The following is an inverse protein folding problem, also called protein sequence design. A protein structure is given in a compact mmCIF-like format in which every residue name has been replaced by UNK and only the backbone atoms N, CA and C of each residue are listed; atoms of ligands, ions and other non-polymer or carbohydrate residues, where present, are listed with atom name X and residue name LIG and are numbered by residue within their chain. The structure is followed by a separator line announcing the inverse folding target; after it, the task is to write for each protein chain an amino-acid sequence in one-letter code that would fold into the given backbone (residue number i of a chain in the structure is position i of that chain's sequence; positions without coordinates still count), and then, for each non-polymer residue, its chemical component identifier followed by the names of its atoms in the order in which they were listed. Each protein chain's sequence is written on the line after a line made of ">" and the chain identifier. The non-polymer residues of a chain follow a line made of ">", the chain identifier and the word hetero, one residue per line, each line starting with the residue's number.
data_IF_084980611126
#
_entry.id   IF_084980611126
#
_cell.length_a   1.000
_cell.length_b   1.000
_cell.length_c   1.000
_cell.angle_alpha   90.00
_cell.angle_beta   90.00
_cell.angle_gamma   90.00
#
_symmetry.space_group_name_H-M   'P 1'
#
loop_
_entity.id
_entity.type
_entity.pdbx_description
1 polymer ?
#
# COMPACT_ATOMS: atom_id res chain seq x y z
N UNK A 1 16.25 -18.97 -16.93
CA UNK A 1 14.61 -18.35 -16.41
C UNK A 1 14.76 -17.12 -15.90
N UNK A 2 16.02 -17.29 -15.07
CA UNK A 2 15.80 -15.39 -14.21
C UNK A 2 16.59 -14.73 -15.38
N UNK A 3 17.72 -15.01 -15.98
CA UNK A 3 18.64 -13.90 -16.81
C UNK A 3 17.70 -13.98 -18.20
N UNK A 4 16.73 -14.35 -18.58
CA UNK A 4 15.40 -13.43 -19.60
C UNK A 4 14.91 -12.79 -18.93
N UNK A 5 14.60 -12.58 -17.69
CA UNK A 5 13.67 -11.55 -16.77
C UNK A 5 14.38 -10.21 -16.78
N UNK A 6 16.33 -10.44 -16.62
CA UNK A 6 16.50 -9.46 -16.30
C UNK A 6 17.22 -8.97 -17.56
N UNK A 7 16.93 -8.94 -19.03
CA UNK A 7 17.03 -8.89 -20.23
C UNK A 7 16.41 -8.08 -20.73
N UNK A 8 14.78 -7.90 -20.00
CA UNK A 8 13.67 -6.99 -20.03
C UNK A 8 14.00 -5.51 -19.79
N UNK A 9 12.77 -4.47 -20.71
CA UNK A 9 13.08 -3.40 -20.12
C UNK A 9 12.70 -3.39 -18.83
N UNK A 10 12.68 -2.04 -18.02
CA UNK A 10 12.40 -1.77 -16.48
C UNK A 10 10.95 -1.34 -16.27
N UNK A 11 10.48 -1.01 -17.46
CA UNK A 11 8.62 -1.20 -17.85
C UNK A 11 8.01 -2.45 -17.82
N UNK A 12 8.41 -3.28 -18.85
CA UNK A 12 8.24 -4.71 -18.69
C UNK A 12 7.84 -4.87 -17.21
N UNK A 13 9.27 -5.34 -16.89
CA UNK A 13 9.75 -5.79 -15.60
C UNK A 13 8.13 -5.38 -14.59
N UNK A 14 8.32 -4.41 -14.28
CA UNK A 14 7.25 -3.63 -13.58
C UNK A 14 5.80 -4.46 -13.93
N UNK A 15 5.52 -3.71 -15.23
CA UNK A 15 4.26 -4.16 -15.48
C UNK A 15 3.58 -6.01 -15.46
N UNK A 16 4.75 -6.86 -15.44
CA UNK A 16 4.73 -8.47 -15.00
C UNK A 16 4.44 -8.33 -13.44
N UNK A 17 5.38 -7.34 -13.01
CA UNK A 17 5.19 -7.98 -11.48
C UNK A 17 4.23 -6.99 -10.93
N UNK A 18 3.32 -6.16 -11.59
CA UNK A 18 2.34 -5.83 -10.67
C UNK A 18 1.04 -6.24 -11.41
N UNK A 19 1.62 -7.40 -12.60
CA UNK A 19 -0.19 -8.04 -12.91
C UNK A 19 -0.39 -9.33 -12.08
N UNK A 20 1.08 -9.57 -11.57
CA UNK A 20 1.33 -10.72 -10.85
C UNK A 20 1.07 -10.68 -9.33
N UNK A 21 1.13 -8.89 -8.33
CA UNK A 21 0.75 -8.68 -7.37
C UNK A 21 -0.86 -8.44 -7.25
N UNK A 22 -1.37 -7.71 -8.90
CA UNK A 22 -3.14 -7.92 -9.04
C UNK A 22 -3.71 -9.22 -8.81
N UNK A 23 -2.78 -10.33 -9.84
CA UNK A 23 -3.10 -11.71 -9.34
C UNK A 23 -3.26 -12.63 -8.09
N UNK A 24 -2.30 -12.05 -7.12
CA UNK A 24 -2.59 -12.40 -6.01
C UNK A 24 -3.00 -12.09 -5.07
N UNK A 25 -3.75 -10.31 -5.47
CA UNK A 25 -4.17 -9.69 -4.33
C UNK A 25 -5.78 -10.76 -5.04
N UNK A 26 -6.51 -10.69 -6.22
CA UNK A 26 -7.42 -11.60 -7.08
C UNK A 26 -7.79 -12.85 -6.48
N UNK A 27 -6.64 -13.61 -6.09
CA UNK A 27 -6.55 -15.26 -5.41
C UNK A 27 -6.81 -15.28 -4.17
N UNK A 28 -6.62 -13.99 -3.27
CA UNK A 28 -6.65 -14.00 -1.89
C UNK A 28 -8.04 -12.87 -1.79
N UNK A 29 -8.89 -12.62 -2.84
CA UNK A 29 -10.13 -12.13 -2.85
C UNK A 29 -11.33 -13.34 -3.09
N UNK A 30 -10.45 -13.83 -3.45
CA UNK A 30 -11.30 -15.32 -4.53
C UNK A 30 -11.51 -16.43 -3.70
N UNK A 31 -10.84 -16.31 -2.12
CA UNK A 31 -11.50 -17.09 -0.93
C UNK A 31 -12.47 -16.76 -0.53
N UNK A 32 -13.43 -15.89 -0.79
CA UNK A 32 -14.51 -15.28 -0.05
C UNK A 32 -16.10 -16.45 -0.47
N UNK A 33 -15.63 -16.79 -1.62
CA UNK A 33 -16.42 -17.82 -2.47
C UNK A 33 -16.94 -19.38 -1.57
N UNK A 34 -15.57 -19.84 -0.50
CA UNK A 34 -15.12 -20.70 -0.15
C UNK A 34 -15.52 -20.25 1.25
N UNK A 35 -14.81 -19.29 1.71
CA UNK A 35 -15.65 -19.44 3.34
C UNK A 35 -16.06 -18.06 3.48
N UNK A 36 -17.59 -18.26 4.04
CA UNK A 36 -18.35 -16.56 4.10
C UNK A 36 -17.94 -15.53 6.01
N UNK A 37 -17.38 -16.61 6.17
CA UNK A 37 -17.16 -16.38 7.79
C UNK A 37 -16.01 -16.82 8.41
N UNK A 38 -15.28 -15.49 8.94
CA UNK A 38 -13.73 -15.57 8.94
C UNK A 38 -13.73 -15.41 10.11
N UNK A 39 -13.34 -16.35 11.51
CA UNK A 39 -12.76 -16.12 12.54
C UNK A 39 -12.29 -14.57 13.04
N UNK A 40 -12.30 -13.92 13.60
CA UNK A 40 -11.98 -12.44 14.19
C UNK A 40 -10.80 -12.37 13.97
N UNK A 41 -10.32 -13.72 15.23
CA UNK A 41 -8.76 -13.74 15.43
C UNK A 41 -7.58 -14.38 14.12
N UNK A 42 -8.10 -14.71 13.49
CA UNK A 42 -7.36 -14.91 12.22
C UNK A 42 -7.29 -13.79 11.34
N UNK A 43 -8.34 -13.32 11.05
CA UNK A 43 -8.75 -11.74 10.41
C UNK A 43 -7.52 -10.80 11.04
N UNK A 44 -7.34 -10.45 12.34
CA UNK A 44 -6.80 -9.77 12.64
C UNK A 44 -5.19 -10.26 12.76
N UNK A 45 -4.82 -11.59 13.11
CA UNK A 45 -3.33 -11.84 12.46
C UNK A 45 -3.21 -11.92 10.97
N UNK A 46 -3.70 -12.10 10.35
CA UNK A 46 -3.61 -11.81 8.81
C UNK A 46 -3.09 -10.30 8.47
N UNK A 47 -4.14 -8.95 9.16
CA UNK A 47 -3.81 -7.88 9.14
C UNK A 47 -2.67 -7.35 9.91
N UNK A 48 -2.06 -8.06 11.07
CA UNK A 48 -0.85 -7.70 11.71
C UNK A 48 0.47 -8.53 10.49
N UNK A 49 -0.12 -9.31 10.08
CA UNK A 49 0.83 -9.42 8.84
C UNK A 49 1.27 -9.06 8.25
N UNK A 50 0.28 -8.82 7.05
CA UNK A 50 0.28 -7.54 6.12
C UNK A 50 0.82 -6.26 6.62
N UNK A 51 0.35 -5.91 8.00
CA UNK A 51 1.27 -4.29 8.62
C UNK A 51 3.12 -4.64 8.94
N UNK A 52 3.30 -5.94 9.07
CA UNK A 52 4.70 -6.05 9.60
C UNK A 52 5.02 -6.52 8.44
N UNK A 53 4.86 -7.28 6.99
CA UNK A 53 5.44 -7.28 6.27
C UNK A 53 5.75 -5.73 5.04
N UNK A 54 4.72 -5.07 5.14
CA UNK A 54 4.81 -3.63 4.44
C UNK A 54 5.84 -2.82 5.54
N UNK A 55 5.86 -2.66 6.54
CA UNK A 55 6.59 -2.20 7.66
C UNK A 55 8.31 -2.35 7.12
N UNK A 56 8.59 -3.50 7.10
CA UNK A 56 10.02 -3.95 6.49
C UNK A 56 10.13 -3.84 5.51
N UNK A 57 9.38 -4.08 4.26
CA UNK A 57 9.71 -3.71 3.11
C UNK A 57 9.80 -2.11 3.13
N UNK A 58 9.23 -1.23 3.57
CA UNK A 58 9.15 0.50 4.00
C UNK A 58 10.87 0.79 3.89
N UNK A 59 11.50 -0.31 5.05
CA UNK A 59 12.56 -0.02 5.76
C UNK A 59 13.90 -0.58 4.58
N UNK A 60 13.98 -1.68 4.26
CA UNK A 60 15.23 -2.40 4.22
C UNK A 60 14.37 -2.66 2.20
N UNK A 61 13.54 -2.58 1.41
CA UNK A 61 13.50 -2.56 0.45
C UNK A 61 13.83 -0.60 0.04
N UNK A 62 13.13 -0.08 0.64
CA UNK A 62 12.88 1.35 -0.10
C UNK A 62 13.80 2.38 0.16
N UNK A 63 13.77 2.60 2.05
CA UNK A 63 14.40 3.59 2.42
C UNK A 63 16.11 3.20 2.39
N UNK A 64 16.61 1.90 3.09
CA UNK A 64 18.24 1.78 2.91
C UNK A 64 18.73 1.99 1.79
N UNK A 65 18.14 1.56 0.32
CA UNK A 65 18.62 1.55 -0.68
C UNK A 65 18.50 2.93 -1.01
N UNK A 66 17.28 3.84 -1.03
CA UNK A 66 17.86 5.06 -1.04
C UNK A 66 18.32 6.13 -0.68
N UNK A 67 18.92 5.70 0.86
CA UNK A 67 19.83 6.10 1.37
C UNK A 67 21.69 6.04 0.41
N UNK A 68 21.61 4.96 0.34
CA UNK A 68 22.79 4.32 -0.50
C UNK A 68 22.94 5.37 -1.88
N UNK A 69 21.89 5.07 -3.10
CA UNK A 69 21.56 5.85 -3.91
C UNK A 69 21.62 7.15 -4.20
N UNK A 70 21.72 8.16 -2.54
CA UNK A 70 21.58 9.34 -2.10
C UNK A 70 23.10 9.74 -1.56
N UNK A 71 23.99 8.59 -1.31
CA UNK A 71 25.19 8.67 -1.38
C UNK A 71 25.89 8.59 -2.41
N UNK A 72 25.83 7.82 -2.99
CA UNK A 72 26.54 7.37 -4.39
C UNK A 72 26.45 9.03 -5.24
N UNK A 73 25.44 9.33 -5.22
CA UNK A 73 25.25 10.68 -6.05
C UNK A 73 26.10 12.14 -5.39
N UNK A 74 26.74 11.96 -4.23
CA UNK A 74 26.97 12.83 -3.55
C UNK A 74 26.24 13.93 -3.24
N UNK A 75 25.10 13.39 -2.53
CA UNK A 75 24.15 14.15 -2.09
C UNK A 75 24.16 14.00 -0.26
N UNK A 76 23.39 14.77 0.72
CA UNK A 76 23.81 13.83 1.81
C UNK A 76 22.79 13.07 2.32
N UNK A 77 23.29 11.71 2.40
CA UNK A 77 22.51 10.22 2.16
C UNK A 77 21.17 10.29 3.03
N UNK A 78 20.53 10.94 4.35
CA UNK A 78 19.70 10.96 4.44
C UNK A 78 18.46 12.15 4.07
N UNK A 79 19.16 13.02 3.75
CA UNK A 79 18.08 14.31 3.51
C UNK A 79 16.89 13.78 2.35
N UNK A 80 17.21 12.80 0.92
CA UNK A 80 16.59 12.93 -0.30
C UNK A 80 15.06 11.61 0.75
N UNK A 81 15.37 10.41 1.11
CA UNK A 81 14.69 9.80 1.86
C UNK A 81 14.19 10.21 3.04
N UNK A 82 14.39 11.13 3.76
CA UNK A 82 13.84 11.90 5.04
C UNK A 82 12.43 12.41 4.24
N UNK A 83 13.03 13.76 3.44
CA UNK A 83 11.91 14.58 2.74
C UNK A 83 10.78 13.71 1.69
N UNK A 84 11.14 12.30 0.79
CA UNK A 84 10.60 11.78 0.14
C UNK A 84 9.37 11.03 1.10
N UNK A 85 9.84 10.21 1.98
CA UNK A 85 9.39 9.81 3.32
C UNK A 85 8.30 10.32 3.73
N UNK A 86 8.50 11.79 4.57
CA UNK A 86 7.20 13.35 4.87
C UNK A 86 6.53 13.15 3.94
N UNK A 87 6.80 13.70 2.61
CA UNK A 87 5.70 14.12 1.51
C UNK A 87 5.26 13.13 1.06
N UNK A 88 5.59 11.92 1.28
CA UNK A 88 4.77 10.63 0.98
C UNK A 88 3.78 10.21 2.74
N UNK A 89 3.96 10.76 3.49
CA UNK A 89 3.34 10.84 4.92
C UNK A 89 2.22 11.63 4.53
N UNK A 90 2.29 12.99 3.82
CA UNK A 90 2.04 14.35 4.42
C UNK A 90 0.61 13.80 3.05
N UNK A 91 1.13 13.74 1.71
CA UNK A 91 0.29 13.29 0.92
C UNK A 91 -0.73 12.45 1.19
N UNK A 92 -0.49 10.94 1.99
CA UNK A 92 -1.64 10.15 2.44
C UNK A 92 -2.56 11.17 3.19
N UNK A 93 -2.36 11.54 4.19
CA UNK A 93 -2.74 12.10 5.01
C UNK A 93 -3.98 13.33 3.99
N UNK A 94 -3.44 13.96 3.03
CA UNK A 94 -4.09 14.86 2.68
C UNK A 94 -5.21 14.10 1.69
N UNK A 95 -4.86 13.36 0.81
CA UNK A 95 -5.59 12.25 -0.03
C UNK A 95 -6.92 11.54 1.52
N UNK A 96 -6.69 11.13 2.67
CA UNK A 96 -7.52 10.62 3.77
C UNK A 96 -8.16 11.54 4.35
N UNK A 97 -8.06 13.00 4.32
CA UNK A 97 -9.09 14.42 4.47
C UNK A 97 -9.51 14.57 3.49
N UNK A 98 -9.24 14.17 1.95
CA UNK A 98 -10.26 14.71 1.15
C UNK A 98 -11.47 13.39 0.52
N UNK A 99 -10.75 12.35 1.02
CA UNK A 99 -11.86 10.91 0.64
C UNK A 99 -12.82 10.94 1.70
N UNK A 100 -13.95 10.77 1.21
CA UNK A 100 -15.22 10.88 2.20
C UNK A 100 -15.24 9.62 2.64
N UNK A 101 -14.72 9.49 3.90
CA UNK A 101 -14.45 7.94 4.45
C UNK A 101 -15.65 7.86 5.74
N UNK A 102 -15.85 6.70 5.99
CA UNK A 102 -17.25 6.41 7.69
C UNK A 102 -16.01 4.95 8.25
N UNK A 103 -14.97 5.82 9.33
CA UNK A 103 -14.59 4.43 10.25
C UNK A 103 -15.51 3.37 10.85
N UNK A 104 -15.39 2.25 10.36
CA UNK A 104 -15.81 1.07 10.52
C UNK A 104 -16.29 1.10 11.95
N UNK A 105 -17.75 0.66 12.18
CA UNK A 105 -18.38 1.22 13.87
C UNK A 105 -19.16 2.37 13.83
N UNK A 106 -18.80 3.42 13.51
CA UNK A 106 -18.68 4.76 13.76
C UNK A 106 -20.53 5.12 13.10
N UNK A 107 -21.32 6.26 13.88
CA UNK A 107 -22.68 6.69 13.28
C UNK A 107 -22.35 7.26 12.26
N UNK A 108 -23.53 7.68 11.03
CA UNK A 108 -22.95 8.56 10.37
C UNK A 108 -23.30 10.08 10.70
N UNK A 109 -23.09 10.40 10.96
CA UNK A 109 -23.06 11.57 11.75
C UNK A 109 -21.59 12.13 12.04
N UNK A 110 -20.82 10.65 12.61
CA UNK A 110 -19.27 11.32 12.03
C UNK A 110 -18.43 10.75 10.80
N UNK A 111 -18.94 10.79 10.10
CA UNK A 111 -18.44 10.63 8.64
C UNK A 111 -17.64 11.91 8.36
N UNK A 112 -16.61 11.38 7.94
CA UNK A 112 -15.10 12.71 7.69
C UNK A 112 -15.24 12.62 5.96
N UNK A 113 -14.95 14.18 5.24
CA UNK A 113 -14.72 14.40 4.07
C UNK A 113 -15.41 15.31 3.45
N UNK A 114 -15.17 15.71 2.18
CA UNK A 114 -16.22 16.42 2.02
C UNK A 114 -17.68 16.00 1.36
N UNK A 115 -18.60 16.25 2.32
CA UNK A 115 -20.16 16.10 1.89
C UNK A 115 -20.27 15.79 -0.04
N UNK A 116 -20.33 14.29 -0.51
CA UNK A 116 -20.38 14.26 -1.85
C UNK A 116 -22.25 13.53 -1.69
N UNK A 117 -22.84 13.89 -2.81
CA UNK A 117 -24.31 13.17 -3.26
C UNK A 117 -24.13 12.13 -3.39
N UNK A 118 -22.92 11.03 -3.62
CA UNK A 118 -22.78 9.96 -4.42
C UNK A 118 -23.42 9.00 -3.22
N UNK A 119 -24.57 7.90 -3.88
CA UNK A 119 -24.76 6.61 -3.40
C UNK A 119 -23.36 5.76 -2.57
N UNK A 120 -23.98 5.38 -1.43
CA UNK A 120 -23.30 4.93 -0.20
C UNK A 120 -22.62 3.42 -0.62
N UNK A 121 -22.99 3.06 -1.60
CA UNK A 121 -22.54 1.33 -1.65
C UNK A 121 -21.05 1.31 -2.32
N UNK A 122 -20.00 2.63 -2.47
CA UNK A 122 -18.68 2.69 -3.08
C UNK A 122 -17.87 2.80 -1.49
N UNK A 123 -18.18 3.34 -1.04
CA UNK A 123 -17.14 4.04 0.45
C UNK A 123 -18.00 3.67 1.84
N UNK A 124 -17.68 2.13 2.24
CA UNK A 124 -17.64 1.29 3.40
C UNK A 124 -16.41 0.67 3.44
#
# INVERSE_FOLDING_TARGET
>A
MLEQLENLSPVTQAFIATLFTWGLTAAGAAMVFFFKTINRKFLDFMLAFAGGVMIAASFWSLLAPAIEMAQNQGQIAWIPAVIGFLLGGAFLRLVDFVMPHLHLGYPTDQAEGIHTHWRRSVLL
#
